data_IF_265756626042
#
_entry.id   IF_265756626042
#
_cell.length_a   1.000
_cell.length_b   1.000
_cell.length_c   1.000
_cell.angle_alpha   90.00
_cell.angle_beta   90.00
_cell.angle_gamma   90.00
#
_symmetry.space_group_name_H-M   'P 1'
#
loop_
_entity.id
_entity.type
_entity.pdbx_description
1 polymer ?
#
# COMPACT_ATOMS: atom_id res chain seq x y z
N UNK A 1 0.94 12.59 13.43
CA UNK A 1 0.37 13.06 14.99
C UNK A 1 0.82 12.58 15.71
N UNK A 2 1.71 13.49 16.53
CA UNK A 2 2.71 13.11 17.65
C UNK A 2 1.72 12.84 18.91
N UNK A 3 1.86 11.91 19.62
CA UNK A 3 0.82 11.75 21.04
C UNK A 3 1.69 11.10 22.02
N UNK A 4 1.47 11.78 23.13
CA UNK A 4 2.33 11.60 24.05
C UNK A 4 1.41 11.04 25.49
N UNK A 5 2.37 10.18 26.38
CA UNK A 5 1.29 9.18 27.62
C UNK A 5 0.12 9.88 28.13
N UNK A 6 0.24 11.05 28.32
CA UNK A 6 -0.96 12.26 29.09
C UNK A 6 -2.08 12.10 27.88
N UNK A 7 -1.44 11.93 26.97
CA UNK A 7 -3.29 12.10 26.12
C UNK A 7 -3.78 10.85 26.55
N UNK A 8 -3.34 9.80 26.87
CA UNK A 8 -3.82 8.33 27.16
C UNK A 8 -4.75 8.88 28.54
N UNK A 9 -5.90 8.89 28.48
CA UNK A 9 -6.51 8.92 30.06
C UNK A 9 -6.58 7.39 30.87
N UNK A 10 -5.92 7.00 31.48
CA UNK A 10 -5.83 5.85 32.36
C UNK A 10 -7.49 5.50 33.10
N UNK A 11 -7.99 4.92 31.97
CA UNK A 11 -9.44 4.10 33.20
C UNK A 11 -9.33 2.44 32.54
N UNK A 12 -8.94 1.89 34.02
CA UNK A 12 -9.07 0.99 34.26
C UNK A 12 -7.82 -0.65 33.21
N UNK A 13 -8.70 -1.38 32.86
CA UNK A 13 -8.10 -2.45 32.56
C UNK A 13 -7.86 -2.46 30.57
N UNK A 14 -8.16 -0.98 30.35
CA UNK A 14 -8.33 -1.78 28.70
C UNK A 14 -6.47 -0.66 28.24
N UNK A 15 -6.23 -0.09 29.14
CA UNK A 15 -5.02 1.02 29.18
C UNK A 15 -3.85 0.04 27.90
N UNK A 16 -3.20 -1.21 28.24
CA UNK A 16 -2.54 -1.74 27.52
C UNK A 16 -3.14 -2.07 26.69
N UNK A 17 -4.45 -2.25 26.33
CA UNK A 17 -5.11 -2.49 24.98
C UNK A 17 -4.85 -1.38 24.24
N UNK A 18 -5.57 -0.30 24.72
CA UNK A 18 -5.16 0.97 24.01
C UNK A 18 -3.61 1.44 23.69
N UNK A 19 -2.84 1.01 24.02
CA UNK A 19 -1.63 1.53 24.17
C UNK A 19 -0.87 0.91 22.70
N UNK A 20 -1.27 -0.94 22.66
CA UNK A 20 -1.02 -1.64 21.88
C UNK A 20 -1.54 -1.50 20.19
N UNK A 21 -2.48 -1.23 20.26
CA UNK A 21 -3.41 -0.83 18.97
C UNK A 21 -2.87 0.77 18.70
N UNK A 22 -2.79 1.29 19.40
CA UNK A 22 -2.14 2.76 19.21
C UNK A 22 -0.47 2.25 18.56
N UNK A 23 0.16 1.71 19.24
CA UNK A 23 1.48 1.64 18.81
C UNK A 23 1.94 0.38 17.66
N UNK A 24 0.88 -0.46 16.96
CA UNK A 24 0.50 -1.03 16.27
C UNK A 24 0.59 0.02 15.00
N UNK A 25 -0.19 1.15 14.87
CA UNK A 25 -0.22 1.69 14.00
C UNK A 25 0.99 2.69 14.02
N UNK A 26 1.42 3.17 14.72
CA UNK A 26 3.05 4.21 14.95
C UNK A 26 4.04 3.60 13.67
N UNK A 27 4.65 4.65 13.20
CA UNK A 27 5.97 4.41 12.54
C UNK A 27 6.92 4.12 13.50
N UNK A 28 7.05 5.13 14.53
CA UNK A 28 8.02 4.57 15.15
C UNK A 28 7.94 5.11 16.94
N UNK A 29 8.90 5.03 17.52
CA UNK A 29 8.22 4.64 19.85
C UNK A 29 9.66 5.46 19.98
N UNK A 30 9.31 6.63 20.35
CA UNK A 30 10.39 7.49 20.98
C UNK A 30 10.42 6.88 22.86
N UNK A 31 11.28 6.19 23.20
CA UNK A 31 11.48 5.71 24.72
C UNK A 31 12.01 6.34 25.57
N UNK A 32 11.35 6.99 26.35
CA UNK A 32 12.20 7.67 27.45
C UNK A 32 12.17 6.95 28.47
N UNK A 33 13.97 6.71 29.24
CA UNK A 33 13.82 6.16 30.31
C UNK A 33 14.74 7.14 31.08
N UNK A 34 13.88 7.94 32.27
CA UNK A 34 14.40 8.30 33.48
C UNK A 34 14.15 7.61 34.39
N UNK A 35 14.19 8.44 35.66
CA UNK A 35 14.60 8.07 36.62
C UNK A 35 13.42 7.09 37.54
N UNK A 36 12.22 7.47 36.62
CA UNK A 36 10.57 7.22 37.08
C UNK A 36 10.43 6.39 36.27
N UNK A 37 10.10 4.47 36.51
CA UNK A 37 9.12 3.55 36.54
C UNK A 37 7.64 3.62 35.78
N UNK A 38 7.01 5.35 35.86
CA UNK A 38 5.55 5.07 35.54
C UNK A 38 4.45 4.29 36.22
N UNK A 39 3.09 3.85 36.39
CA UNK A 39 2.45 3.40 36.53
C UNK A 39 2.68 1.77 35.97
N UNK A 40 2.34 1.39 37.29
CA UNK A 40 2.65 -0.39 37.20
C UNK A 40 0.86 -1.32 36.23
N UNK A 41 1.81 -2.10 34.86
CA UNK A 41 0.45 -2.53 34.25
C UNK A 41 -0.23 -3.45 35.31
N UNK A 42 -1.53 -3.71 34.72
CA UNK A 42 -2.60 -4.07 35.52
C UNK A 42 -2.43 -5.77 35.12
N UNK A 43 -3.06 -6.92 35.85
CA UNK A 43 -3.08 -8.05 35.47
C UNK A 43 -4.20 -8.49 34.77
N UNK A 44 -5.11 -7.78 34.30
CA UNK A 44 -6.41 -8.13 33.50
C UNK A 44 -5.76 -7.36 32.07
N UNK A 45 -5.17 -6.38 31.84
CA UNK A 45 -4.34 -6.01 30.93
C UNK A 45 -3.33 -6.98 30.32
N UNK A 46 -2.36 -7.37 31.49
CA UNK A 46 -1.85 -8.85 31.13
C UNK A 46 -2.32 -9.96 30.57
N UNK A 47 -3.51 -10.08 30.97
CA UNK A 47 -4.32 -11.37 30.42
C UNK A 47 -4.61 -11.13 28.81
N UNK A 48 -5.27 -10.26 28.51
CA UNK A 48 -4.89 -9.38 27.17
C UNK A 48 -4.36 -9.59 26.02
N UNK A 49 -3.21 -9.43 26.54
CA UNK A 49 -1.92 -9.21 25.20
C UNK A 49 -1.16 -10.31 25.67
N UNK A 50 -1.49 -11.20 26.41
CA UNK A 50 -1.57 -13.30 26.25
C UNK A 50 -1.99 -13.61 25.14
N UNK A 51 -3.43 -13.23 25.54
CA UNK A 51 -4.44 -13.84 24.65
C UNK A 51 -4.33 -13.50 23.34
N UNK A 52 -4.14 -12.12 22.89
CA UNK A 52 -3.98 -11.34 21.48
C UNK A 52 -2.21 -12.07 20.81
N UNK A 53 -1.67 -12.29 21.58
CA UNK A 53 0.06 -12.40 21.27
C UNK A 53 0.66 -13.67 21.71
N UNK A 54 0.00 -14.96 21.95
CA UNK A 54 0.57 -15.80 21.91
C UNK A 54 2.04 -16.33 21.94
N UNK A 55 2.23 -16.00 20.31
CA UNK A 55 4.00 -16.41 20.78
C UNK A 55 5.25 -15.14 21.06
N UNK A 56 4.12 -14.46 21.78
CA UNK A 56 5.02 -13.18 22.51
C UNK A 56 6.47 -13.82 23.38
N UNK A 57 6.34 -14.46 24.11
CA UNK A 57 7.51 -15.20 24.58
C UNK A 57 8.56 -15.93 24.25
N UNK A 58 8.36 -16.20 22.72
CA UNK A 58 9.29 -16.58 21.95
C UNK A 58 9.29 -15.50 21.10
N UNK A 59 8.63 -14.85 20.27
CA UNK A 59 9.68 -13.33 19.79
C UNK A 59 10.20 -12.80 20.95
N UNK A 60 10.10 -12.35 22.06
CA UNK A 60 10.59 -11.47 22.86
C UNK A 60 11.43 -12.44 24.21
N UNK A 61 12.09 -13.21 24.46
CA UNK A 61 12.12 -13.90 25.29
C UNK A 61 12.52 -13.39 26.64
N UNK A 62 12.99 -11.83 26.80
CA UNK A 62 13.28 -11.57 28.20
C UNK A 62 11.96 -10.82 28.73
N UNK A 63 11.17 -11.20 27.79
CA UNK A 63 9.55 -11.22 28.75
C UNK A 63 9.14 -12.44 29.25
N UNK A 64 9.65 -13.34 29.61
CA UNK A 64 8.92 -14.79 29.87
C UNK A 64 9.04 -14.65 31.33
N UNK A 65 9.72 -13.85 32.03
CA UNK A 65 9.77 -13.89 33.20
C UNK A 65 8.04 -12.64 33.79
N UNK A 66 7.72 -11.90 33.18
CA UNK A 66 6.88 -10.96 33.43
C UNK A 66 5.29 -11.71 32.47
N UNK A 67 5.70 -12.40 31.92
CA UNK A 67 4.18 -13.39 31.55
C UNK A 67 3.85 -14.16 32.49
N UNK A 68 4.11 -14.66 33.47
CA UNK A 68 3.79 -15.61 34.44
C UNK A 68 2.39 -15.15 35.17
N UNK A 69 1.86 -15.84 35.85
CA UNK A 69 0.56 -15.19 36.40
C UNK A 69 0.89 -14.38 37.52
N UNK A 70 1.79 -15.00 38.45
CA UNK A 70 2.28 -13.69 39.63
C UNK A 70 3.41 -13.30 39.42
N UNK A 71 4.16 -12.99 38.19
CA UNK A 71 5.06 -12.06 37.85
C UNK A 71 5.22 -10.85 38.55
N UNK A 72 6.45 -10.36 38.37
CA UNK A 72 6.61 -8.78 39.22
C UNK A 72 5.93 -8.03 37.70
N UNK A 73 5.22 -6.85 37.87
CA UNK A 73 4.75 -6.41 36.60
C UNK A 73 5.71 -5.37 35.76
N UNK A 74 5.41 -5.35 34.59
CA UNK A 74 6.27 -4.00 34.53
C UNK A 74 5.46 -2.43 33.95
N UNK A 75 5.74 -1.25 34.18
CA UNK A 75 4.87 -0.23 33.69
C UNK A 75 4.71 -0.32 32.55
N UNK A 76 3.11 0.46 31.99
CA UNK A 76 2.60 0.89 31.00
C UNK A 76 4.08 1.12 29.96
N UNK A 77 4.82 2.38 30.85
CA UNK A 77 6.04 2.90 30.08
C UNK A 77 6.89 1.49 29.11
N UNK A 78 6.98 0.68 30.00
CA UNK A 78 7.93 -0.23 29.89
C UNK A 78 7.49 -1.44 28.47
N UNK A 79 6.52 -1.67 28.73
CA UNK A 79 5.17 -2.11 27.93
C UNK A 79 5.44 -1.08 26.34
N UNK A 80 5.88 0.01 26.62
CA UNK A 80 5.67 0.59 25.39
C UNK A 80 6.91 0.43 24.46
N UNK A 81 8.08 -0.09 25.12
CA UNK A 81 9.33 -0.70 24.64
C UNK A 81 9.27 -1.73 23.97
N UNK A 82 8.08 -2.65 24.48
CA UNK A 82 8.35 -4.33 24.43
C UNK A 82 7.41 -4.34 22.87
N UNK A 83 6.07 -3.83 23.30
CA UNK A 83 5.07 -3.86 21.92
C UNK A 83 5.92 -2.92 20.58
N UNK A 84 6.43 -1.62 20.75
CA UNK A 84 7.36 -1.49 19.60
C UNK A 84 8.09 -2.76 19.19
N UNK A 85 9.16 -3.16 19.88
CA UNK A 85 9.23 -4.27 18.96
C UNK A 85 9.01 -5.41 18.81
N UNK A 86 7.78 -5.76 19.41
CA UNK A 86 6.57 -6.95 18.94
C UNK A 86 6.30 -6.47 17.52
N UNK A 87 5.90 -5.46 17.28
CA UNK A 87 5.01 -4.79 15.90
C UNK A 87 6.57 -4.43 14.64
N UNK A 88 7.82 -4.69 15.28
CA UNK A 88 8.81 -3.98 14.10
C UNK A 88 8.62 -2.84 13.91
N UNK A 89 8.22 -1.85 15.09
CA UNK A 89 8.84 -0.62 14.81
C UNK A 89 10.00 -0.24 15.48
N UNK A 90 10.30 0.73 14.71
CA UNK A 90 11.74 1.91 14.88
C UNK A 90 11.57 2.15 16.33
N UNK A 91 12.26 1.77 17.36
CA UNK A 91 12.23 2.12 18.95
C UNK A 91 13.77 2.64 18.72
N UNK A 92 13.38 4.46 19.53
CA UNK A 92 14.38 5.23 19.53
C UNK A 92 14.56 5.43 21.07
N UNK A 93 15.34 4.91 21.92
CA UNK A 93 15.49 5.08 23.27
C UNK A 93 16.27 6.30 23.86
N UNK A 94 15.99 7.31 24.59
CA UNK A 94 16.86 8.57 25.42
C UNK A 94 16.71 8.44 26.90
N UNK A 95 17.89 8.59 26.99
CA UNK A 95 18.24 8.77 28.69
C UNK A 95 18.92 9.92 29.20
N UNK A 96 18.87 10.18 30.08
CA UNK A 96 19.33 11.65 30.59
C UNK A 96 20.61 11.05 31.45
N UNK A 97 21.68 12.19 31.29
CA UNK A 97 23.07 12.17 31.67
C UNK A 97 22.97 12.11 33.15
N UNK A 98 23.48 11.99 34.28
CA UNK A 98 23.40 11.69 35.68
C UNK A 98 23.24 13.62 36.17
N UNK A 99 23.78 14.55 35.24
CA UNK A 99 23.72 15.39 35.72
C UNK A 99 22.86 16.44 35.09
N UNK A 100 21.14 15.59 34.27
CA UNK A 100 20.24 16.42 33.34
C UNK A 100 19.37 17.16 34.22
N UNK A 101 18.93 18.36 33.80
CA UNK A 101 17.90 18.88 34.04
C UNK A 101 16.76 18.11 34.53
N UNK A 102 16.01 18.42 35.75
CA UNK A 102 14.57 17.67 36.11
C UNK A 102 13.98 18.60 36.86
N UNK A 103 12.44 18.33 36.89
CA UNK A 103 11.39 19.09 37.67
C UNK A 103 11.65 19.54 38.85
N UNK A 104 10.91 20.55 39.04
CA UNK A 104 10.54 20.84 40.59
C UNK A 104 9.96 19.71 41.65
N UNK A 105 9.47 18.62 41.05
CA UNK A 105 8.56 17.62 41.77
C UNK A 105 9.44 16.76 41.50
N UNK A 106 10.50 16.38 40.99
CA UNK A 106 11.02 15.18 41.03
C UNK A 106 11.82 14.38 42.22
N UNK A 107 11.33 13.24 42.60
CA UNK A 107 12.25 13.08 43.76
C UNK A 107 13.25 11.67 43.37
N UNK A 108 14.28 11.55 43.56
CA UNK A 108 14.83 10.66 43.15
C UNK A 108 15.06 9.04 44.30
N UNK A 109 13.90 7.81 43.89
CA UNK A 109 13.33 6.83 44.62
C UNK A 109 14.78 5.78 43.75
N UNK A 110 15.24 5.15 44.98
CA UNK A 110 16.73 4.17 44.48
C UNK A 110 15.91 3.46 43.78
N UNK A 111 14.95 2.75 44.26
CA UNK A 111 14.31 1.44 43.76
C UNK A 111 13.71 1.34 42.62
N UNK A 112 13.10 2.62 41.79
CA UNK A 112 12.39 3.00 40.82
C UNK A 112 13.46 3.10 39.69
N UNK A 113 15.12 3.76 39.82
CA UNK A 113 16.19 3.85 39.23
C UNK A 113 16.83 2.53 39.57
N UNK A 114 16.40 1.63 39.79
CA UNK A 114 17.29 0.25 39.97
C UNK A 114 16.30 -0.66 39.15
N UNK A 115 15.18 -0.44 39.06
CA UNK A 115 14.23 -1.12 37.93
C UNK A 115 14.55 -0.79 36.52
N UNK A 116 14.65 0.78 36.25
CA UNK A 116 14.91 1.05 34.52
C UNK A 116 16.10 0.33 34.72
N UNK A 117 17.26 0.45 35.10
CA UNK A 117 18.85 -0.08 34.84
C UNK A 117 18.53 -1.53 34.27
N UNK A 118 17.29 -2.09 35.17
CA UNK A 118 17.16 -3.38 34.88
C UNK A 118 16.51 -3.77 33.85
N UNK A 119 15.56 -2.71 33.19
CA UNK A 119 14.79 -2.28 32.01
C UNK A 119 15.74 -1.94 30.80
N UNK A 120 17.14 -1.18 31.03
CA UNK A 120 17.75 -1.06 29.88
C UNK A 120 19.01 -2.38 29.52
N UNK A 121 18.93 -3.29 30.53
CA UNK A 121 19.86 -4.43 30.70
C UNK A 121 19.11 -5.13 29.76
N UNK A 122 17.51 -5.51 30.11
CA UNK A 122 16.93 -6.32 29.17
C UNK A 122 16.73 -5.95 27.37
N UNK A 123 16.40 -4.56 27.78
CA UNK A 123 16.31 -4.23 26.52
C UNK A 123 17.82 -4.06 25.15
N UNK A 124 19.02 -4.36 26.32
CA UNK A 124 20.31 -4.58 25.76
C UNK A 124 20.43 -6.12 25.59
N UNK A 125 19.71 -7.05 25.91
CA UNK A 125 19.97 -8.18 25.60
C UNK A 125 19.05 -8.80 24.22
N UNK A 126 18.23 -7.72 23.72
CA UNK A 126 18.14 -8.10 22.44
C UNK A 126 18.45 -6.85 21.98
N UNK A 127 19.76 -6.17 21.59
CA UNK A 127 20.40 -5.63 20.98
C UNK A 127 19.75 -4.10 20.73
N UNK A 128 18.91 -3.65 21.61
CA UNK A 128 18.60 -2.22 21.82
C UNK A 128 19.46 -1.89 23.05
N UNK A 129 19.81 -0.39 22.57
CA UNK A 129 20.56 0.29 23.19
C UNK A 129 20.36 1.77 23.37
N UNK A 130 20.35 2.90 23.88
CA UNK A 130 20.02 4.02 24.26
C UNK A 130 20.88 4.68 22.77
N UNK A 131 19.83 5.51 21.87
CA UNK A 131 20.37 6.15 20.98
C UNK A 131 21.46 7.10 20.87
N UNK A 132 20.45 7.56 22.20
CA UNK A 132 21.48 8.88 22.68
C UNK A 132 21.10 9.48 24.22
N UNK A 133 21.86 10.39 24.84
CA UNK A 133 21.69 11.01 25.70
C UNK A 133 21.69 12.99 25.72
N UNK A 134 20.87 12.62 26.95
CA UNK A 134 20.63 14.42 27.01
C UNK A 134 20.99 14.98 28.34
N UNK A 135 21.14 16.28 28.42
CA UNK A 135 20.79 17.04 29.90
C UNK A 135 19.85 18.09 30.00
N UNK A 136 19.03 17.98 29.07
CA UNK A 136 17.99 19.13 28.87
C UNK A 136 16.91 18.54 28.29
N UNK A 137 15.70 19.63 27.77
CA UNK A 137 14.79 19.32 27.06
C UNK A 137 14.85 19.63 25.25
N UNK A 138 16.06 20.42 25.53
CA UNK A 138 15.85 21.72 24.22
C UNK A 138 16.98 20.46 23.47
N UNK A 139 17.82 19.98 24.23
CA UNK A 139 18.91 18.80 23.72
C UNK A 139 17.90 17.66 23.15
N UNK A 140 17.46 16.95 24.25
CA UNK A 140 16.39 15.90 23.62
C UNK A 140 15.44 16.27 22.36
N UNK A 141 14.76 17.33 22.07
CA UNK A 141 14.40 17.68 21.49
C UNK A 141 15.17 18.02 19.74
N UNK A 142 16.52 18.13 20.14
CA UNK A 142 17.31 18.43 18.93
C UNK A 142 18.03 17.07 18.48
N UNK A 143 18.22 16.21 19.47
CA UNK A 143 18.72 14.74 19.13
C UNK A 143 17.43 13.71 18.68
N UNK A 144 16.60 13.96 19.06
CA UNK A 144 15.23 12.96 18.48
C UNK A 144 14.99 13.64 16.83
N UNK A 145 15.51 15.23 16.94
CA UNK A 145 14.94 15.60 15.28
C UNK A 145 16.67 15.32 14.53
N UNK A 146 17.38 15.28 14.93
CA UNK A 146 18.59 14.43 14.87
C UNK A 146 19.05 12.63 14.04
N UNK A 147 17.90 12.22 15.13
CA UNK A 147 17.76 10.90 14.83
C UNK A 147 17.38 10.21 13.71
N UNK A 148 17.21 8.91 13.49
CA UNK A 148 16.96 8.19 12.14
C UNK A 148 15.25 9.20 12.49
N UNK A 149 14.46 9.69 13.02
CA UNK A 149 13.08 10.07 13.27
C UNK A 149 13.05 11.42 11.95
N UNK A 150 13.84 11.80 11.42
CA UNK A 150 13.86 12.81 10.23
C UNK A 150 13.95 11.88 9.21
N UNK A 151 14.53 10.75 9.01
CA UNK A 151 14.01 9.68 8.29
C UNK A 151 12.54 9.48 7.94
N UNK A 152 11.96 9.31 9.65
CA UNK A 152 10.97 8.99 9.33
C UNK A 152 8.99 9.63 8.93
N UNK A 153 10.14 10.66 9.52
CA UNK A 153 9.05 12.24 9.62
C UNK A 153 9.29 12.66 7.83
N UNK A 154 10.38 12.40 6.95
CA UNK A 154 10.22 12.75 5.66
C UNK A 154 9.86 11.47 5.05
N UNK A 155 9.94 10.54 5.88
CA UNK A 155 8.82 8.70 5.19
C UNK A 155 7.44 9.18 5.47
N UNK A 156 7.34 9.59 6.65
CA UNK A 156 5.85 9.46 7.20
C UNK A 156 5.22 10.69 7.48
N UNK A 157 5.89 11.98 6.67
CA UNK A 157 5.34 12.93 5.83
C UNK A 157 3.76 12.53 5.63
N UNK A 158 2.56 13.30 5.42
CA UNK A 158 1.00 12.59 4.59
C UNK A 158 2.16 12.36 3.35
N UNK A 159 1.91 10.96 3.33
CA UNK A 159 2.51 10.73 1.79
C UNK A 159 1.61 10.69 0.75
N UNK A 160 2.26 11.84 0.39
CA UNK A 160 1.33 12.49 -1.00
C UNK A 160 1.18 11.30 -1.67
N UNK A 161 -0.21 10.56 -1.47
CA UNK A 161 -0.33 9.77 -1.92
C UNK A 161 0.10 9.74 -3.76
N UNK A 162 0.88 9.45 -4.39
CA UNK A 162 1.59 9.54 -5.23
C UNK A 162 0.22 8.65 -6.80
N UNK A 163 -0.68 9.05 -7.22
CA UNK A 163 -1.56 8.36 -7.65
C UNK A 163 -2.03 9.54 -9.51
N UNK A 164 -1.21 8.19 -10.54
CA UNK A 164 -1.11 8.69 -11.43
C UNK A 164 -1.65 8.12 -12.73
N UNK A 165 -3.49 8.17 -12.07
CA UNK A 165 -4.32 6.99 -13.28
C UNK A 165 -5.01 7.67 -14.10
N UNK A 166 -5.03 7.83 -15.44
CA UNK A 166 -5.16 8.56 -16.64
C UNK A 166 -6.77 8.40 -16.45
N UNK A 167 -7.38 7.70 -16.00
CA UNK A 167 -9.05 7.11 -16.11
C UNK A 167 -9.46 6.69 -14.78
N UNK A 168 -10.84 7.69 -14.45
CA UNK A 168 -11.59 7.11 -13.55
C UNK A 168 -12.21 5.68 -13.53
N UNK A 169 -12.83 5.33 -12.32
CA UNK A 169 -13.12 4.17 -12.29
C UNK A 169 -14.58 4.06 -12.93
N UNK A 170 -14.85 2.89 -13.43
CA UNK A 170 -16.30 2.64 -14.13
C UNK A 170 -17.07 2.55 -13.26
N UNK A 171 -17.47 2.30 -11.90
CA UNK A 171 -18.10 1.83 -10.41
C UNK A 171 -18.91 0.75 -11.04
N UNK A 172 -20.24 0.86 -10.92
CA UNK A 172 -20.87 0.53 -11.25
C UNK A 172 -21.43 -0.72 -13.01
N UNK A 173 -21.03 0.37 -13.88
CA UNK A 173 -20.24 -0.12 -15.36
C UNK A 173 -19.20 -0.96 -15.20
N UNK A 174 -18.24 -1.12 -14.68
CA UNK A 174 -17.66 -2.55 -14.25
C UNK A 174 -17.98 -4.02 -13.97
N UNK A 175 -18.90 -4.59 -15.25
CA UNK A 175 -19.62 -5.99 -15.16
C UNK A 175 -18.43 -7.22 -15.21
N UNK A 176 -18.92 -8.36 -14.86
CA UNK A 176 -18.43 -9.55 -15.44
C UNK A 176 -17.29 -9.69 -15.19
N UNK A 177 -16.08 -8.97 -14.37
CA UNK A 177 -14.93 -8.95 -13.83
C UNK A 177 -14.41 -9.63 -12.93
N UNK A 178 -15.24 -9.31 -11.73
CA UNK A 178 -15.13 -9.76 -10.76
C UNK A 178 -14.08 -10.73 -10.16
N UNK A 179 -14.62 -12.20 -10.47
CA UNK A 179 -13.71 -13.29 -10.46
C UNK A 179 -12.62 -13.10 -10.70
N UNK A 180 -11.94 -11.92 -12.16
CA UNK A 180 -10.57 -12.02 -12.62
C UNK A 180 -10.16 -11.19 -11.82
N UNK A 181 -10.65 -10.13 -10.67
CA UNK A 181 -10.40 -9.23 -9.99
C UNK A 181 -9.92 -10.25 -8.97
N UNK A 182 -10.81 -10.91 -8.34
CA UNK A 182 -9.95 -11.78 -6.78
C UNK A 182 -9.01 -12.69 -7.31
N UNK A 183 -8.94 -12.84 -8.64
CA UNK A 183 -7.84 -14.23 -9.34
C UNK A 183 -6.49 -13.35 -9.07
N UNK A 184 -6.22 -12.16 -9.44
CA UNK A 184 -5.48 -11.14 -9.43
C UNK A 184 -4.99 -10.74 -8.13
N UNK A 185 -5.99 -10.17 -7.21
CA UNK A 185 -5.52 -9.82 -5.79
C UNK A 185 -5.05 -11.38 -4.95
N UNK A 186 -5.90 -12.08 -5.08
CA UNK A 186 -5.05 -13.98 -4.95
C UNK A 186 -3.79 -14.12 -5.02
N UNK A 187 -3.44 -13.79 -6.84
CA UNK A 187 -2.38 -13.97 -7.17
C UNK A 187 -1.08 -13.00 -6.89
N UNK A 188 -1.21 -11.77 -6.52
CA UNK A 188 -0.58 -10.58 -6.60
C UNK A 188 -0.14 -10.90 -4.69
N UNK A 189 -1.05 -11.32 -4.05
CA UNK A 189 -1.00 -11.53 -2.71
C UNK A 189 -0.64 -10.08 -1.72
N UNK A 190 0.09 -10.16 -0.91
CA UNK A 190 0.12 -9.03 0.62
C UNK A 190 1.25 -7.94 -0.28
N UNK A 191 0.91 -6.58 -0.13
CA UNK A 191 1.66 -5.99 -0.50
C UNK A 191 2.71 -5.99 0.02
N UNK A 192 4.00 -5.76 -0.70
CA UNK A 192 5.47 -5.53 -0.33
C UNK A 192 5.35 -4.15 0.38
N UNK A 193 6.28 -4.29 1.46
CA UNK A 193 6.24 -3.70 2.66
C UNK A 193 7.82 -3.32 3.34
N UNK A 194 8.72 -3.83 2.45
CA UNK A 194 9.82 -3.78 2.70
C UNK A 194 10.64 -3.72 0.88
N UNK A 195 11.93 -2.86 0.95
CA UNK A 195 12.60 -2.91 -0.34
C UNK A 195 13.99 -4.39 -0.82
N UNK A 196 13.43 -5.16 0.41
CA UNK A 196 14.23 -5.88 0.24
C UNK A 196 13.59 -7.46 -0.85
N UNK A 197 12.35 -7.43 -1.06
CA UNK A 197 11.95 -8.04 -1.59
C UNK A 197 11.75 -7.71 -3.18
N UNK A 198 11.86 -8.47 -4.06
CA UNK A 198 11.25 -8.32 -5.47
C UNK A 198 10.09 -8.05 -5.90
N UNK A 199 9.54 -7.61 -7.03
CA UNK A 199 8.51 -6.91 -7.21
C UNK A 199 7.53 -8.11 -7.68
N UNK A 200 6.53 -8.25 -7.14
CA UNK A 200 5.42 -9.50 -7.63
C UNK A 200 4.89 -8.88 -8.75
N UNK A 201 5.06 -9.68 -10.04
CA UNK A 201 4.31 -8.95 -11.16
C UNK A 201 3.07 -10.36 -11.74
N UNK A 202 2.48 -9.32 -12.89
CA UNK A 202 1.43 -10.11 -13.37
C UNK A 202 1.21 -9.16 -14.34
N UNK A 203 0.94 -10.64 -15.68
CA UNK A 203 0.78 -9.89 -16.77
C UNK A 203 -0.39 -10.31 -17.42
N UNK A 204 -1.81 -9.12 -17.77
CA UNK A 204 -2.64 -9.67 -18.09
C UNK A 204 -2.76 -9.58 -19.52
N UNK A 205 -2.87 -10.82 -19.95
CA UNK A 205 -3.02 -11.42 -21.59
C UNK A 205 -3.96 -11.41 -22.45
N UNK A 206 -4.39 -11.33 -23.02
CA UNK A 206 -4.99 -11.26 -24.31
C UNK A 206 -5.63 -10.41 -25.36
N UNK A 207 -6.45 -10.80 -26.45
CA UNK A 207 -6.68 -10.04 -27.80
C UNK A 207 -6.59 -8.96 -27.60
N UNK A 208 -6.94 -7.78 -28.08
CA UNK A 208 -7.17 -6.39 -28.40
C UNK A 208 -8.79 -5.93 -28.28
N UNK A 209 -9.14 -5.30 -27.31
CA UNK A 209 -10.12 -4.68 -26.59
C UNK A 209 -10.85 -5.38 -25.42
N UNK A 210 -10.47 -6.77 -25.32
CA UNK A 210 -10.75 -7.25 -23.93
C UNK A 210 -11.14 -6.89 -22.70
N UNK A 211 -10.26 -5.68 -22.61
CA UNK A 211 -10.35 -4.82 -21.58
C UNK A 211 -9.00 -4.78 -20.34
N UNK A 212 -8.19 -5.34 -21.14
CA UNK A 212 -6.91 -5.62 -19.96
C UNK A 212 -6.37 -4.48 -19.32
N UNK A 213 -6.35 -2.90 -20.23
CA UNK A 213 -6.11 -1.72 -19.35
C UNK A 213 -7.36 -1.67 -18.42
N UNK A 214 -8.08 -1.48 -18.57
CA UNK A 214 -9.46 -1.31 -18.12
C UNK A 214 -9.49 -2.42 -16.56
N UNK A 215 -9.23 -3.70 -16.29
CA UNK A 215 -8.81 -4.16 -15.53
C UNK A 215 -8.03 -4.16 -14.27
N UNK A 216 -6.78 -3.63 -15.11
CA UNK A 216 -5.74 -3.15 -14.27
C UNK A 216 -6.00 -1.59 -13.76
N UNK A 217 -7.01 -0.71 -14.10
CA UNK A 217 -7.20 0.19 -13.68
C UNK A 217 -8.20 0.08 -12.53
N UNK A 218 -9.15 -0.31 -12.24
CA UNK A 218 -10.14 -0.97 -11.95
C UNK A 218 -9.43 -1.68 -10.39
N UNK A 219 -8.79 -2.65 -10.39
CA UNK A 219 -8.04 -2.89 -9.98
C UNK A 219 -7.86 -2.40 -8.63
N UNK A 220 -6.51 -1.09 -9.67
CA UNK A 220 -5.92 -0.09 -8.73
C UNK A 220 -6.78 0.88 -7.91
N UNK A 221 -7.96 1.37 -8.58
CA UNK A 221 -8.87 2.27 -8.12
C UNK A 221 -9.37 1.41 -6.26
N UNK A 222 -9.93 0.05 -6.79
CA UNK A 222 -10.18 -1.09 -5.41
C UNK A 222 -9.54 -0.82 -4.40
N UNK A 223 -8.29 -1.26 -4.84
CA UNK A 223 -7.08 -1.63 -3.47
C UNK A 223 -6.35 -0.21 -3.62
N UNK A 224 -6.94 0.72 -3.63
CA UNK A 224 -6.26 2.12 -3.95
C UNK A 224 -5.48 2.30 -2.36
N UNK A 225 -5.97 1.71 -1.07
CA UNK A 225 -6.14 1.98 0.14
C UNK A 225 -4.50 1.23 0.47
N UNK A 226 -4.08 -0.04 0.06
CA UNK A 226 -3.14 -0.79 0.02
C UNK A 226 -1.54 -0.38 0.10
N UNK A 227 -1.89 0.48 -1.27
CA UNK A 227 -0.11 0.85 -1.66
C UNK A 227 -0.01 2.45 -1.41
N UNK A 228 1.27 2.19 -1.10
CA UNK A 228 1.44 3.92 -1.17
C UNK A 228 1.68 4.53 -2.33
N UNK A 229 1.83 3.83 -3.72
CA UNK A 229 1.82 4.76 -4.86
C UNK A 229 1.06 4.14 -5.84
N UNK A 230 0.43 4.83 -6.95
CA UNK A 230 -0.65 3.85 -8.00
C UNK A 230 0.20 4.51 -9.73
N UNK A 231 0.76 4.21 -10.10
CA UNK A 231 1.46 4.64 -11.23
C UNK A 231 0.83 3.88 -12.61
N UNK A 232 0.73 4.96 -13.49
CA UNK A 232 0.24 4.46 -14.99
C UNK A 232 1.40 4.90 -16.13
N UNK A 233 2.21 3.94 -16.70
CA UNK A 233 2.96 4.47 -17.78
C UNK A 233 2.42 3.67 -19.17
N UNK A 234 2.02 4.24 -20.33
CA UNK A 234 2.75 3.61 -21.31
C UNK A 234 3.37 3.27 -21.86
N UNK A 235 3.71 1.64 -21.69
CA UNK A 235 5.13 1.08 -22.56
C UNK A 235 5.13 0.53 -23.84
N UNK A 236 4.38 1.06 -25.17
CA UNK A 236 4.42 0.14 -25.72
C UNK A 236 5.55 -0.21 -26.87
N UNK A 237 6.53 0.77 -26.26
CA UNK A 237 8.31 1.01 -27.46
C UNK A 237 8.60 1.06 -26.00
N UNK A 238 10.21 0.84 -26.40
CA UNK A 238 11.30 0.86 -25.51
C UNK A 238 12.13 2.31 -25.13
N UNK A 239 11.30 2.99 -26.61
CA UNK A 239 11.39 5.11 -25.86
C UNK A 239 10.06 5.68 -25.31
N UNK A 240 9.20 5.01 -25.54
CA UNK A 240 7.45 5.32 -24.40
C UNK A 240 8.54 4.76 -23.43
N UNK A 241 8.71 3.53 -23.12
CA UNK A 241 8.75 2.88 -21.66
C UNK A 241 9.63 4.10 -20.81
N UNK A 242 11.24 4.18 -21.61
CA UNK A 242 12.18 4.83 -20.96
C UNK A 242 11.61 6.75 -20.51
N UNK A 243 10.99 7.04 -21.54
CA UNK A 243 10.12 8.70 -21.94
C UNK A 243 9.40 8.96 -20.28
N UNK A 244 8.42 7.51 -20.20
CA UNK A 244 7.23 7.98 -19.66
C UNK A 244 7.41 7.05 -18.14
N UNK A 245 8.61 6.79 -17.90
CA UNK A 245 9.56 6.42 -16.67
C UNK A 245 10.18 7.56 -15.96
N UNK A 246 11.07 8.19 -16.69
CA UNK A 246 11.36 9.40 -16.58
C UNK A 246 10.49 10.60 -16.29
N UNK A 247 9.47 10.47 -17.01
CA UNK A 247 8.36 11.44 -16.32
C UNK A 247 7.52 11.31 -15.41
N UNK A 248 7.55 10.43 -14.49
CA UNK A 248 7.15 10.14 -13.26
C UNK A 248 7.89 11.07 -12.27
N UNK A 249 9.03 11.88 -12.91
CA UNK A 249 9.86 12.41 -11.59
C UNK A 249 9.07 13.67 -11.48
N UNK A 250 8.09 14.22 -12.03
CA UNK A 250 7.30 15.11 -11.63
C UNK A 250 6.30 14.76 -11.17
N UNK A 251 5.86 13.50 -10.85
CA UNK A 251 4.56 13.19 -10.22
C UNK A 251 5.12 12.87 -8.60
N UNK A 252 6.16 11.88 -8.59
CA UNK A 252 7.25 12.34 -7.29
C UNK A 252 7.40 13.43 -6.22
N UNK A 253 7.54 14.63 -7.68
CA UNK A 253 8.16 15.81 -7.14
C UNK A 253 9.90 15.88 -6.58
N UNK A 254 10.65 15.09 -7.50
CA UNK A 254 11.86 14.96 -7.48
C UNK A 254 12.50 16.21 -7.90
N UNK A 255 13.86 16.65 -7.86
CA UNK A 255 14.78 17.64 -7.68
C UNK A 255 15.13 17.63 -9.40
N UNK A 256 15.40 16.37 -10.21
CA UNK A 256 15.75 15.58 -11.21
C UNK A 256 14.28 16.11 -12.37
N UNK A 257 13.73 16.78 -11.95
CA UNK A 257 12.03 16.69 -13.08
C UNK A 257 12.35 17.93 -13.54
N UNK A 258 13.37 18.98 -13.33
CA UNK A 258 14.38 20.15 -13.87
C UNK A 258 15.33 19.57 -14.93
N UNK A 259 15.81 18.09 -14.53
CA UNK A 259 16.69 18.18 -15.26
C UNK A 259 16.32 17.89 -17.33
N UNK A 260 17.03 18.09 -17.80
CA UNK A 260 17.45 17.95 -19.65
C UNK A 260 17.47 16.43 -20.13
N UNK A 261 18.22 16.08 -19.14
CA UNK A 261 18.67 14.14 -19.44
C UNK A 261 17.46 13.22 -18.73
N UNK A 262 16.98 13.07 -19.83
CA UNK A 262 15.86 11.53 -19.27
C UNK A 262 16.57 10.44 -18.55
N UNK A 263 17.89 10.32 -18.54
CA UNK A 263 18.24 8.78 -17.98
C UNK A 263 18.37 9.55 -16.66
N UNK A 264 18.89 10.81 -16.67
CA UNK A 264 19.14 11.22 -14.56
C UNK A 264 17.50 10.94 -14.10
N UNK A 265 16.62 11.53 -15.16
CA UNK A 265 15.46 11.45 -14.19
C UNK A 265 14.75 9.81 -13.70
N UNK A 266 15.25 9.24 -14.89
CA UNK A 266 14.47 7.69 -14.92
C UNK A 266 15.86 7.42 -13.75
N UNK A 267 16.67 7.59 -13.37
CA UNK A 267 17.71 7.08 -12.42
C UNK A 267 17.08 7.22 -10.99
N UNK A 268 16.51 8.80 -11.10
CA UNK A 268 15.92 9.26 -9.79
C UNK A 268 14.52 8.60 -9.83
N UNK A 269 13.76 8.14 -10.57
CA UNK A 269 12.94 7.26 -10.45
C UNK A 269 13.01 5.73 -9.98
N UNK A 270 14.02 5.13 -10.31
CA UNK A 270 13.88 4.35 -9.89
C UNK A 270 14.61 3.92 -8.72
N UNK A 271 15.65 5.25 -8.23
CA UNK A 271 16.05 5.08 -6.93
C UNK A 271 14.58 5.41 -5.81
N UNK A 272 14.05 6.19 -6.02
CA UNK A 272 12.34 6.52 -5.53
C UNK A 272 11.71 5.38 -5.17
N UNK A 273 11.34 4.48 -6.31
CA UNK A 273 10.93 3.13 -6.21
C UNK A 273 11.28 2.10 -4.69
N UNK A 274 12.85 1.79 -5.56
CA UNK A 274 13.17 1.24 -4.28
C UNK A 274 13.61 1.58 -2.68
N UNK A 275 13.29 3.00 -2.31
CA UNK A 275 13.25 3.36 -0.76
C UNK A 275 11.84 3.72 -1.21
N UNK A 276 11.17 3.71 -1.39
CA UNK A 276 9.72 3.64 -1.22
C UNK A 276 8.52 2.35 -1.73
N UNK A 277 8.72 1.12 -0.71
CA UNK A 277 8.05 0.12 -1.06
C UNK A 277 6.65 0.26 -0.79
N UNK A 278 5.73 -0.79 -1.14
CA UNK A 278 4.56 -0.57 -1.36
C UNK A 278 3.91 -0.24 -2.75
N UNK A 279 4.36 0.01 -3.63
CA UNK A 279 3.84 0.95 -4.85
C UNK A 279 3.11 -0.54 -5.55
N UNK A 280 1.97 0.25 -7.04
CA UNK A 280 1.78 -0.54 -7.50
C UNK A 280 2.28 0.41 -9.09
N UNK A 281 2.33 -0.75 -9.97
CA UNK A 281 3.01 0.52 -11.06
C UNK A 281 2.17 -0.60 -12.53
N UNK A 282 1.29 0.03 -13.46
CA UNK A 282 0.89 -0.72 -14.33
C UNK A 282 1.52 -0.06 -15.60
N UNK A 283 1.95 -1.31 -16.44
CA UNK A 283 3.10 -0.81 -17.56
C UNK A 283 1.89 -0.98 -18.93
N UNK A 284 1.04 -0.17 -19.68
CA UNK A 284 0.36 -0.68 -20.65
C UNK A 284 0.48 -0.95 -21.82
N UNK A 285 0.29 -1.65 -22.49
CA UNK A 285 0.54 -2.20 -24.40
C UNK A 285 1.69 -2.21 -24.34
N UNK A 286 1.95 -3.55 -23.67
CA UNK A 286 3.15 -4.07 -24.04
C UNK A 286 3.07 -5.29 -25.02
N UNK A 287 3.26 -4.44 -26.28
CA UNK A 287 2.56 -5.76 -27.63
C UNK A 287 3.63 -6.13 -28.46
N UNK A 288 4.95 -5.66 -28.30
CA UNK A 288 5.98 -6.19 -28.64
C UNK A 288 7.16 -6.63 -27.70
N UNK A 289 7.96 -7.81 -28.63
CA UNK A 289 8.95 -8.73 -28.11
C UNK A 289 10.33 -7.56 -27.22
N UNK A 290 10.45 -6.50 -27.99
CA UNK A 290 11.28 -5.46 -27.68
C UNK A 290 11.01 -4.87 -26.47
N UNK A 291 9.71 -4.11 -26.82
CA UNK A 291 9.16 -4.25 -25.49
C UNK A 291 9.03 -4.78 -24.07
N UNK A 292 8.85 -5.70 -24.40
CA UNK A 292 8.64 -6.91 -23.41
C UNK A 292 9.93 -7.22 -22.64
N UNK A 293 11.15 -7.26 -23.24
CA UNK A 293 12.65 -7.35 -23.04
C UNK A 293 13.24 -6.13 -22.36
N UNK A 294 12.53 -5.16 -22.63
CA UNK A 294 12.76 -3.75 -22.20
C UNK A 294 12.23 -3.68 -20.44
N UNK A 295 11.00 -4.28 -20.53
CA UNK A 295 10.35 -3.75 -19.19
C UNK A 295 11.41 -5.38 -18.76
N UNK A 296 11.51 -6.15 -18.85
CA UNK A 296 12.21 -7.44 -18.05
C UNK A 296 13.73 -7.27 -17.62
N UNK A 297 14.00 -6.28 -18.23
CA UNK A 297 15.17 -5.46 -17.76
C UNK A 297 15.26 -4.26 -16.83
N UNK A 298 13.87 -3.62 -16.72
CA UNK A 298 13.68 -2.81 -15.82
C UNK A 298 12.53 -3.40 -14.72
N UNK A 299 12.35 -4.30 -14.30
CA UNK A 299 12.17 -5.50 -13.43
C UNK A 299 13.46 -5.99 -12.47
N UNK A 300 14.40 -6.72 -13.37
CA UNK A 300 15.69 -6.46 -12.61
C UNK A 300 15.81 -5.29 -11.39
N UNK A 301 15.61 -4.10 -11.64
CA UNK A 301 16.06 -2.95 -11.09
C UNK A 301 15.43 -2.90 -10.36
N UNK A 302 13.84 -3.01 -10.16
CA UNK A 302 12.63 -2.06 -9.16
C UNK A 302 12.81 -3.44 -7.81
N UNK A 303 12.49 -3.43 -6.74
CA UNK A 303 11.93 -3.44 -5.30
C UNK A 303 10.66 -3.53 -4.76
N UNK A 304 10.15 -3.83 -4.11
CA UNK A 304 9.27 -3.72 -3.29
C UNK A 304 7.64 -2.89 -3.45
N UNK A 305 7.18 -3.46 -4.88
CA UNK A 305 6.24 -3.51 -4.87
C UNK A 305 5.69 -4.29 -5.95
N UNK A 306 4.40 -4.05 -6.60
CA UNK A 306 3.59 -4.42 -7.33
C UNK A 306 3.58 -4.37 -9.28
N UNK A 307 4.24 -4.80 -10.43
CA UNK A 307 3.71 -4.65 -11.33
C UNK A 307 2.89 -5.49 -12.33
N UNK A 308 1.90 -4.40 -12.78
CA UNK A 308 0.54 -4.98 -13.93
C UNK A 308 1.29 -4.53 -14.78
N UNK A 309 1.53 -5.81 -16.13
CA UNK A 309 1.55 -5.46 -17.25
C UNK A 309 0.31 -5.79 -18.33
N UNK A 310 -0.14 -4.99 -18.90
CA UNK A 310 -1.35 -5.55 -20.32
C UNK A 310 -0.37 -5.55 -21.55
N UNK A 311 -0.73 -7.03 -21.79
CA UNK A 311 0.13 -7.29 -22.97
C UNK A 311 -0.76 -8.38 -23.97
N UNK A 312 -1.05 -8.14 -25.64
CA UNK A 312 -1.33 -9.15 -26.45
C UNK A 312 -0.35 -10.16 -26.58
N UNK A 313 0.94 -10.42 -26.33
CA UNK A 313 1.87 -11.19 -26.28
C UNK A 313 1.61 -12.18 -25.16
N UNK A 314 1.80 -13.79 -25.74
CA UNK A 314 1.52 -14.61 -24.76
C UNK A 314 3.08 -15.46 -24.30
N UNK A 315 3.75 -15.22 -24.81
CA UNK A 315 4.97 -15.86 -24.69
C UNK A 315 5.49 -14.85 -23.54
N UNK A 316 6.09 -15.16 -22.48
CA UNK A 316 6.82 -14.57 -21.38
C UNK A 316 7.93 -15.06 -20.90
N UNK A 317 8.82 -14.79 -20.45
CA UNK A 317 9.52 -15.56 -19.51
C UNK A 317 9.40 -15.99 -18.28
N UNK A 318 9.45 -17.22 -18.00
CA UNK A 318 8.75 -18.37 -17.06
C UNK A 318 9.00 -17.62 -15.63
N UNK A 319 9.66 -16.74 -15.48
CA UNK A 319 9.04 -16.24 -14.52
C UNK A 319 7.59 -15.12 -14.21
N UNK A 320 7.64 -14.53 -15.17
CA UNK A 320 5.94 -13.89 -15.05
C UNK A 320 4.76 -14.98 -15.86
N UNK A 321 3.77 -14.35 -14.39
CA UNK A 321 2.38 -15.61 -14.44
C UNK A 321 1.94 -14.55 -15.64
N UNK A 322 1.15 -14.87 -16.63
CA UNK A 322 0.29 -14.59 -17.49
C UNK A 322 -0.85 -14.67 -16.70
N UNK A 323 -2.12 -13.75 -16.55
CA UNK A 323 -3.83 -14.02 -16.58
C UNK A 323 -4.45 -13.90 -17.67
N UNK A 324 -4.97 -14.77 -18.27
CA UNK A 324 -5.60 -14.35 -19.69
C UNK A 324 -6.87 -13.61 -19.15
N UNK A 325 -7.21 -12.58 -19.98
CA UNK A 325 -8.45 -11.50 -20.33
C UNK A 325 -8.95 -11.91 -21.17
N UNK A 326 -10.01 -12.89 -21.25
CA UNK A 326 -11.35 -13.02 -22.17
C UNK A 326 -12.42 -12.13 -22.81
N UNK A 327 -12.55 -12.37 -23.48
CA UNK A 327 -14.31 -11.34 -23.64
C UNK A 327 -15.13 -11.62 -22.60
N UNK A 328 -15.76 -10.59 -22.44
CA UNK A 328 -17.23 -10.97 -21.53
C UNK A 328 -18.20 -11.91 -21.65
N UNK A 329 -18.70 -12.27 -20.27
CA UNK A 329 -19.68 -13.28 -20.60
C UNK A 329 -21.28 -12.58 -21.11
N UNK A 330 -21.56 -13.22 -22.13
CA UNK A 330 -22.93 -12.59 -22.72
C UNK A 330 -23.79 -12.25 -21.21
N UNK A 331 -24.35 -12.15 -20.73
CA UNK A 331 -24.70 -11.58 -19.39
C UNK A 331 -24.30 -10.85 -19.29
N UNK A 332 -23.24 -10.50 -18.89
CA UNK A 332 -22.35 -9.23 -18.38
C UNK A 332 -22.75 -8.09 -19.44
N UNK A 333 -22.28 -8.61 -21.01
CA UNK A 333 -21.96 -7.75 -21.56
C UNK A 333 -23.48 -7.54 -22.32
N UNK A 334 -24.82 -8.35 -22.02
CA UNK A 334 -25.86 -7.14 -22.02
C UNK A 334 -26.39 -6.84 -21.45
N UNK A 335 -25.99 -6.92 -19.59
CA UNK A 335 -25.99 -5.89 -18.39
C UNK A 335 -25.27 -4.80 -18.88
N UNK A 336 -23.72 -4.36 -19.29
CA UNK A 336 -23.40 -3.64 -19.59
C UNK A 336 -23.90 -2.66 -20.18
N UNK A 337 -24.57 -3.12 -21.83
CA UNK A 337 -25.14 -2.23 -22.80
C UNK A 337 -26.29 -1.66 -22.41
N UNK A 338 -27.18 -2.45 -21.20
CA UNK A 338 -28.34 -1.97 -20.73
C UNK A 338 -28.12 -0.72 -20.37
N UNK A 339 -27.18 -0.66 -19.04
CA UNK A 339 -26.78 0.29 -18.27
C UNK A 339 -26.51 1.46 -18.48
N UNK A 340 -25.28 1.24 -19.68
CA UNK A 340 -24.26 2.07 -20.32
C UNK A 340 -25.65 3.17 -21.04
N UNK A 341 -26.16 2.70 -21.30
CA UNK A 341 -27.16 3.26 -22.39
C UNK A 341 -28.86 3.79 -21.82
N UNK A 342 -28.97 3.37 -20.37
CA UNK A 342 -30.18 3.55 -19.77
C UNK A 342 -30.74 4.71 -20.14
N UNK A 343 -29.83 5.96 -19.72
CA UNK A 343 -30.39 7.66 -19.66
C UNK A 343 -30.66 8.16 -20.39
N UNK A 344 -30.38 7.30 -21.66
CA UNK A 344 -30.46 8.26 -23.34
C UNK A 344 -30.73 7.75 -24.43
N UNK A 345 -30.47 5.93 -24.16
CA UNK A 345 -31.15 5.17 -25.20
C UNK A 345 -33.13 5.56 -25.68
N UNK A 346 -33.31 5.52 -26.96
CA UNK A 346 -34.54 5.31 -27.01
C UNK A 346 -35.31 3.80 -26.42
N UNK A 347 -36.09 3.75 -25.18
CA UNK A 347 -36.77 2.18 -24.50
C UNK A 347 -37.56 1.45 -25.62
N UNK A 348 -37.42 0.29 -25.68
CA UNK A 348 -38.31 -0.42 -26.51
C UNK A 348 -38.63 -1.50 -25.55
N UNK A 349 -39.54 -2.35 -25.52
CA UNK A 349 -40.12 -3.57 -24.73
C UNK A 349 -39.13 -4.81 -24.90
N UNK A 350 -38.79 -4.80 -26.09
CA UNK A 350 -37.85 -6.41 -26.32
C UNK A 350 -36.00 -5.70 -25.92
N UNK A 351 -35.84 -4.63 -25.22
CA UNK A 351 -34.74 -3.72 -25.18
C UNK A 351 -33.43 -5.12 -24.61
N UNK A 352 -33.31 -6.02 -23.73
CA UNK A 352 -33.21 -7.16 -23.49
C UNK A 352 -32.75 -8.10 -24.38
N UNK A 353 -33.66 -8.14 -25.32
CA UNK A 353 -33.61 -9.18 -26.49
C UNK A 353 -32.05 -8.71 -27.28
N UNK A 354 -32.76 -7.35 -27.45
CA UNK A 354 -31.75 -6.73 -28.62
C UNK A 354 -30.59 -6.16 -27.79
N UNK A 355 -30.71 -5.90 -26.80
CA UNK A 355 -29.10 -5.67 -26.10
C UNK A 355 -28.23 -7.22 -26.39
N UNK A 356 -28.90 -8.39 -25.95
CA UNK A 356 -28.53 -9.19 -26.13
C UNK A 356 -27.85 -9.91 -27.46
N UNK A 357 -28.66 -9.57 -28.57
CA UNK A 357 -28.20 -9.67 -30.03
C UNK A 357 -27.02 -9.09 -30.59
N UNK A 358 -27.34 -7.32 -30.19
CA UNK A 358 -26.10 -6.71 -29.90
C UNK A 358 -24.54 -7.44 -29.28
N UNK A 359 -24.73 -7.37 -28.40
CA UNK A 359 -23.69 -8.20 -27.66
C UNK A 359 -23.29 -9.18 -28.25
N UNK A 360 -23.65 -10.28 -28.99
CA UNK A 360 -23.47 -11.18 -29.83
C UNK A 360 -22.59 -11.28 -31.08
N UNK A 361 -23.58 -9.93 -32.16
CA UNK A 361 -22.86 -9.37 -32.98
C UNK A 361 -21.06 -8.60 -32.95
N UNK A 362 -21.00 -8.04 -31.50
CA UNK A 362 -19.82 -7.68 -30.97
C UNK A 362 -18.73 -8.77 -30.72
N UNK A 363 -18.83 -9.97 -30.48
CA UNK A 363 -18.36 -11.13 -29.99
C UNK A 363 -18.29 -10.63 -28.71
N UNK A 364 -18.83 -9.79 -27.79
CA UNK A 364 -19.06 -9.49 -26.49
C UNK A 364 -17.72 -8.93 -25.79
N UNK A 365 -16.83 -8.23 -26.88
CA UNK A 365 -15.52 -7.47 -26.58
C UNK A 365 -15.96 -5.90 -26.57
N UNK A 366 -15.35 -5.71 -24.65
CA UNK A 366 -15.45 -5.00 -24.06
C UNK A 366 -15.31 -3.20 -24.90
N UNK A 367 -14.72 -3.02 -25.79
CA UNK A 367 -14.14 -2.24 -26.60
C UNK A 367 -15.19 -1.55 -27.46
N UNK A 368 -15.82 -2.80 -28.08
CA UNK A 368 -16.76 -2.79 -29.21
C UNK A 368 -18.19 -2.37 -28.69
N UNK A 369 -18.40 -3.15 -27.07
CA UNK A 369 -19.76 -2.50 -26.91
C UNK A 369 -19.44 -1.82 -25.85
N UNK A 370 -18.70 -0.89 -25.46
CA UNK A 370 -18.60 0.60 -25.08
C UNK A 370 -18.57 1.62 -26.13
N UNK A 371 -18.05 1.62 -27.50
CA UNK A 371 -17.97 2.54 -28.94
C UNK A 371 -19.63 2.18 -29.34
N UNK A 372 -19.98 0.83 -28.84
CA UNK A 372 -21.64 1.17 -29.30
C UNK A 372 -22.52 1.82 -28.27
N UNK A 373 -22.52 0.97 -27.29
CA UNK A 373 -23.02 2.14 -26.24
C UNK A 373 -22.85 3.81 -25.65
N UNK A 374 -21.92 4.20 -26.18
CA UNK A 374 -21.51 5.19 -26.42
C UNK A 374 -22.21 6.36 -27.65
N UNK A 375 -22.35 5.17 -28.73
CA UNK A 375 -22.71 5.61 -29.96
C UNK A 375 -24.67 6.28 -29.54
N UNK A 376 -25.04 4.97 -29.33
CA UNK A 376 -26.44 4.58 -28.84
C UNK A 376 -26.84 5.61 -27.72
N UNK A 377 -26.19 6.29 -26.94
CA UNK A 377 -26.42 6.97 -25.56
C UNK A 377 -26.15 8.64 -26.38
N UNK A 378 -25.48 8.56 -27.62
CA UNK A 378 -24.92 10.63 -28.05
C UNK A 378 -26.43 10.37 -29.49
N UNK A 379 -26.30 9.39 -30.03
CA UNK A 379 -27.81 9.55 -30.61
C UNK A 379 -29.19 9.49 -30.38
N UNK A 380 -29.73 8.86 -29.23
CA UNK A 380 -30.40 8.60 -28.47
C UNK A 380 -31.30 7.59 -29.35
N UNK A 381 -30.87 6.28 -29.78
CA UNK A 381 -31.38 5.79 -30.68
C UNK A 381 -31.72 4.25 -29.83
N UNK A 382 -32.17 3.26 -30.21
CA UNK A 382 -32.78 1.88 -29.88
C UNK A 382 -31.49 0.87 -30.35
N UNK A 383 -31.66 -0.09 -29.52
CA UNK A 383 -30.62 -1.46 -30.18
C UNK A 383 -31.04 -1.71 -31.36
N UNK A 384 -32.24 -1.87 -31.80
CA UNK A 384 -32.74 -2.44 -32.78
C UNK A 384 -32.20 -1.32 -34.22
N UNK A 385 -32.40 -0.30 -33.66
CA UNK A 385 -32.11 0.78 -34.41
C UNK A 385 -30.15 0.60 -34.93
N UNK A 386 -29.49 0.59 -33.79
CA UNK A 386 -28.13 0.05 -34.24
C UNK A 386 -27.51 -0.57 -34.85
N UNK A 387 -28.42 -2.06 -34.79
CA UNK A 387 -28.30 -3.22 -35.52
C UNK A 387 -28.72 -3.18 -37.02
N UNK A 388 -29.78 -2.28 -37.25
CA UNK A 388 -30.23 -2.05 -38.84
C UNK A 388 -28.93 -0.86 -39.28
N UNK A 389 -28.33 0.07 -38.88
CA UNK A 389 -26.96 1.04 -39.36
C UNK A 389 -26.12 0.12 -39.00
N UNK A 390 -25.95 -0.65 -38.35
CA UNK A 390 -24.60 -1.51 -38.45
C UNK A 390 -24.35 -2.84 -39.64
N UNK A 391 -25.35 -3.30 -39.78
CA UNK A 391 -25.71 -4.19 -41.36
C UNK A 391 -25.65 -3.69 -42.28
N UNK A 392 -26.43 -2.28 -42.57
CA UNK A 392 -26.46 -1.41 -44.26
C UNK A 392 -24.33 -0.91 -43.94
N UNK A 393 -23.87 -0.70 -42.97
CA UNK A 393 -22.60 -0.53 -43.30
C UNK A 393 -21.73 -1.95 -43.83
N UNK A 394 -21.79 -2.91 -43.75
CA UNK A 394 -21.04 -4.20 -43.44
C UNK A 394 -21.57 -5.26 -44.53
N UNK A 395 -22.84 -5.00 -44.66
CA UNK A 395 -23.31 -5.34 -45.94
C UNK A 395 -22.44 -4.78 -47.37
#
# INVERSE_FOLDING_TARGET
TVKVQEDFIATGTETLDMLDDYISQCDAVVHLIGDMIGAMAQSPSLTLIRERYPDLAERLPPLRPFLAPDAQALSYTQWEAWLALYHRKMLIIAVPVPGATRDEKHALIEEQRTHQQQHLARLASVERYPAFSFENNSQLAAEILRSKLHEILTRAGPSKKHVNLPIASLGSLFKGRAACLEDLELSLGAVPNTADHTPVIRVLSGLGGTGKTRLALEYAWQHGKDYSAQLFIVADSVVALQRNLAGLCRTFDLDEQHETDEAKQRDAVLKWFNQHPGWLLILDNVDTEEAAAAVEALISQLRGGHLLVTSRLTNWSGSLIALPVDTLSMDAATEFLLERTDAKRRKQADDDVQARILADTLGTLALALEQAGAYIAQRRMSFEGYLEEYHKQYD
#
